data_IF_112777366962
#
_entry.id   IF_112777366962
#
_cell.length_a   1.000
_cell.length_b   1.000
_cell.length_c   1.000
_cell.angle_alpha   90.00
_cell.angle_beta   90.00
_cell.angle_gamma   90.00
#
_symmetry.space_group_name_H-M   'P 1'
#
loop_
_entity.id
_entity.type
_entity.pdbx_description
1 polymer ?
#
# COMPACT_ATOMS: atom_id res chain seq x y z
N UNK A 1 20.85 0.13 -12.20
CA UNK A 1 20.45 1.33 -11.51
C UNK A 1 20.50 2.50 -11.50
N UNK A 2 22.06 2.93 -12.55
CA UNK A 2 23.03 3.99 -12.59
C UNK A 2 22.24 4.98 -13.52
N UNK A 3 20.70 4.85 -14.38
CA UNK A 3 20.18 5.77 -14.93
C UNK A 3 19.17 6.61 -13.80
N UNK A 4 19.22 6.08 -13.00
CA UNK A 4 17.99 6.87 -11.91
C UNK A 4 18.88 7.88 -11.01
N UNK A 5 18.39 8.91 -11.48
CA UNK A 5 19.13 10.99 -10.65
C UNK A 5 18.84 10.49 -9.47
N UNK A 6 18.15 9.79 -8.98
CA UNK A 6 17.82 10.04 -7.19
C UNK A 6 17.91 9.26 -6.37
N UNK A 7 18.34 7.95 -7.45
CA UNK A 7 19.26 6.26 -6.68
C UNK A 7 20.38 7.60 -5.65
N UNK A 8 20.84 6.14 -4.34
CA UNK A 8 22.16 6.57 -3.90
C UNK A 8 23.48 5.54 -4.50
N UNK A 9 22.65 4.70 -5.33
CA UNK A 9 23.41 3.70 -6.14
C UNK A 9 24.76 4.19 -6.54
N UNK A 10 24.23 5.39 -7.30
CA UNK A 10 25.38 6.40 -8.25
C UNK A 10 26.65 6.54 -7.43
N UNK A 11 26.55 6.68 -5.88
CA UNK A 11 27.57 7.38 -5.25
C UNK A 11 28.41 6.04 -4.41
N UNK A 12 27.64 4.81 -4.82
CA UNK A 12 28.76 3.71 -4.41
C UNK A 12 29.45 3.52 -5.60
N UNK A 13 28.83 3.81 -6.51
CA UNK A 13 30.04 3.84 -8.00
C UNK A 13 31.24 5.49 -8.17
N UNK A 14 30.91 5.96 -6.81
CA UNK A 14 32.64 7.03 -7.01
C UNK A 14 32.01 8.11 -7.03
N UNK A 15 30.71 8.51 -7.27
CA UNK A 15 30.30 9.75 -7.52
C UNK A 15 29.45 10.35 -5.82
N UNK A 16 30.32 11.04 -4.65
CA UNK A 16 29.97 11.54 -3.75
C UNK A 16 28.96 13.03 -4.23
N UNK A 17 27.54 12.38 -3.33
CA UNK A 17 26.87 13.57 -2.64
C UNK A 17 26.15 13.47 -1.59
N UNK A 18 25.22 12.93 -1.15
CA UNK A 18 24.81 13.51 -0.04
C UNK A 18 24.74 12.06 0.84
N UNK A 19 24.59 11.04 0.16
CA UNK A 19 24.80 9.76 1.20
C UNK A 19 25.77 9.50 2.01
N UNK A 20 26.18 9.18 3.45
CA UNK A 20 27.31 8.28 3.76
C UNK A 20 27.17 6.98 3.37
N UNK A 21 27.97 6.38 2.22
CA UNK A 21 28.30 4.89 1.81
C UNK A 21 29.35 4.53 2.99
N UNK A 22 29.80 5.07 3.64
CA UNK A 22 31.12 4.64 4.61
C UNK A 22 30.88 3.36 5.47
N UNK A 23 29.61 3.40 5.72
CA UNK A 23 28.87 2.66 6.88
C UNK A 23 28.81 1.53 6.54
N UNK A 24 27.66 1.55 4.90
CA UNK A 24 27.27 0.32 4.34
C UNK A 24 29.09 -0.06 3.61
N UNK A 25 29.50 0.03 3.26
CA UNK A 25 30.98 -0.32 2.43
C UNK A 25 31.64 -0.76 3.67
N UNK A 26 31.72 -0.28 5.14
CA UNK A 26 32.32 -0.80 6.20
C UNK A 26 31.45 -2.95 6.57
N UNK A 27 30.60 -2.44 6.25
CA UNK A 27 29.62 -4.21 6.22
C UNK A 27 30.17 -5.07 5.18
N UNK A 28 30.04 -4.19 3.62
CA UNK A 28 30.20 -5.22 2.52
C UNK A 28 30.98 -4.36 1.39
N UNK A 29 31.82 -5.31 0.58
CA UNK A 29 32.44 -4.83 -0.70
C UNK A 29 31.75 -3.68 -1.27
N UNK A 30 32.26 -2.68 -2.27
CA UNK A 30 31.43 -1.84 -3.08
C UNK A 30 30.93 -3.04 -4.49
N UNK A 31 32.58 -4.67 -4.84
CA UNK A 31 31.49 -5.35 -5.67
C UNK A 31 30.31 -5.85 -5.46
N UNK A 32 30.33 -6.84 -4.29
CA UNK A 32 29.43 -7.19 -3.44
C UNK A 32 27.71 -5.89 -3.84
N UNK A 33 27.92 -5.38 -3.08
CA UNK A 33 26.55 -4.16 -2.92
C UNK A 33 26.19 -4.04 -4.62
N UNK A 34 27.11 -3.51 -5.69
CA UNK A 34 27.01 -3.30 -6.97
C UNK A 34 25.94 -4.49 -7.59
N UNK A 35 26.87 -6.31 -7.51
CA UNK A 35 26.11 -7.23 -7.44
C UNK A 35 25.17 -7.39 -7.18
N UNK A 36 24.43 -6.85 -5.72
CA UNK A 36 23.40 -7.05 -5.38
C UNK A 36 22.26 -6.19 -5.99
N UNK A 37 22.68 -4.60 -6.25
CA UNK A 37 21.78 -3.84 -6.43
C UNK A 37 21.30 -4.22 -7.83
N UNK A 38 22.40 -5.44 -8.95
CA UNK A 38 21.77 -5.70 -9.90
C UNK A 38 21.52 -6.76 -10.05
N UNK A 39 21.07 -7.82 -9.12
CA UNK A 39 20.51 -8.88 -8.94
C UNK A 39 18.57 -9.03 -9.72
N UNK A 40 18.71 -9.83 -10.39
CA UNK A 40 17.10 -10.40 -11.07
C UNK A 40 16.48 -10.49 -9.45
N UNK A 41 15.60 -9.52 -9.12
CA UNK A 41 14.93 -9.96 -7.83
C UNK A 41 13.92 -9.93 -8.11
N UNK A 42 13.13 -11.36 -7.68
CA UNK A 42 12.11 -11.74 -7.78
C UNK A 42 10.41 -11.35 -6.73
N UNK A 43 11.24 -10.83 -6.06
CA UNK A 43 10.37 -10.12 -4.81
C UNK A 43 9.06 -9.38 -5.18
N UNK A 44 8.20 -9.69 -4.87
CA UNK A 44 6.83 -9.13 -5.18
C UNK A 44 6.85 -8.33 -3.39
N UNK A 45 7.12 -7.12 -4.04
CA UNK A 45 6.86 -5.85 -3.29
C UNK A 45 5.59 -5.77 -2.73
N UNK A 46 5.14 -5.13 -1.39
CA UNK A 46 4.24 -5.06 -0.94
C UNK A 46 3.41 -4.17 -1.82
N UNK A 47 3.80 -2.81 -2.54
CA UNK A 47 3.37 -2.51 -3.57
C UNK A 47 3.09 -3.08 -5.03
N UNK A 48 3.28 -4.05 -5.57
CA UNK A 48 2.93 -5.09 -6.26
C UNK A 48 1.52 -5.49 -5.95
N UNK A 49 0.23 -4.63 -6.10
CA UNK A 49 -1.14 -4.83 -5.84
C UNK A 49 -1.74 -4.75 -7.32
N UNK A 50 -1.19 -5.44 -8.50
CA UNK A 50 -1.10 -4.79 -10.22
C UNK A 50 -2.56 -6.00 -10.37
N UNK A 51 -2.48 -7.21 -9.58
CA UNK A 51 -3.33 -8.03 -9.78
C UNK A 51 -5.00 -7.70 -8.81
N UNK A 52 -4.91 -6.87 -8.00
CA UNK A 52 -5.91 -6.35 -7.27
C UNK A 52 -7.04 -6.16 -7.94
N UNK A 53 -7.82 -6.71 -8.01
CA UNK A 53 -9.22 -5.76 -9.06
C UNK A 53 -9.29 -4.30 -8.46
N UNK A 54 -8.84 -3.30 -8.14
CA UNK A 54 -9.35 -2.30 -7.03
C UNK A 54 -10.64 -1.25 -7.36
N UNK A 55 -11.18 -2.17 -6.11
CA UNK A 55 -13.31 -1.45 -6.46
C UNK A 55 -12.45 -0.15 -5.85
N UNK A 56 -13.01 1.01 -6.78
CA UNK A 56 -12.48 2.44 -6.83
C UNK A 56 -13.91 3.34 -5.51
N UNK A 57 -13.26 3.53 -4.77
CA UNK A 57 -14.23 4.31 -3.63
C UNK A 57 -15.22 5.16 -3.59
N UNK A 58 -15.38 5.59 -5.50
CA UNK A 58 -16.88 5.93 -5.53
C UNK A 58 -17.75 4.67 -6.56
N UNK A 59 -17.00 3.67 -7.01
CA UNK A 59 -18.26 2.17 -6.96
C UNK A 59 -18.51 1.83 -5.55
N UNK A 60 -17.79 1.86 -4.83
CA UNK A 60 -18.17 1.17 -3.39
C UNK A 60 -18.94 2.41 -3.01
N UNK A 61 -19.40 3.03 -2.54
CA UNK A 61 -19.63 4.43 -2.20
C UNK A 61 -21.71 4.05 -2.96
N UNK A 62 -21.39 3.77 -4.53
CA UNK A 62 -22.70 3.71 -4.81
C UNK A 62 -23.39 2.42 -4.44
N UNK A 63 -22.24 1.28 -4.57
CA UNK A 63 -23.00 -0.17 -3.81
C UNK A 63 -23.78 0.24 -2.72
N UNK A 64 -22.99 0.97 -1.78
CA UNK A 64 -23.88 1.09 -0.34
C UNK A 64 -24.73 1.83 0.01
N UNK A 65 -24.65 2.93 -1.41
CA UNK A 65 -26.37 3.34 -1.55
C UNK A 65 -26.69 2.73 -1.65
N UNK A 66 -26.89 1.93 -2.74
CA UNK A 66 -27.85 0.89 -3.33
C UNK A 66 -28.54 -0.32 -2.74
N UNK A 67 -27.73 -0.70 -1.39
CA UNK A 67 -27.80 -2.07 -0.77
C UNK A 67 -28.48 -1.26 0.33
N UNK A 68 -27.84 -0.27 1.09
CA UNK A 68 -28.11 0.15 2.14
C UNK A 68 -29.00 1.32 2.64
N UNK A 69 -29.52 2.01 1.38
CA UNK A 69 -30.27 2.79 1.12
C UNK A 69 -29.66 4.13 1.87
N UNK A 70 -28.57 4.46 2.27
CA UNK A 70 -28.08 5.37 2.83
C UNK A 70 -26.52 5.99 2.42
N UNK A 71 -25.75 7.07 2.88
CA UNK A 71 -24.74 7.66 2.50
C UNK A 71 -23.75 6.60 3.19
N UNK A 72 -22.26 6.28 2.57
CA UNK A 72 -21.65 5.71 3.71
C UNK A 72 -21.03 6.24 5.01
N UNK A 73 -20.94 7.50 4.80
CA UNK A 73 -20.54 7.95 6.31
C UNK A 73 -21.66 7.78 7.34
N UNK A 74 -22.73 7.47 6.99
CA UNK A 74 -23.55 7.53 8.31
C UNK A 74 -23.70 6.29 8.64
N UNK A 75 -22.87 5.27 8.29
CA UNK A 75 -22.74 3.73 8.86
C UNK A 75 -22.31 3.65 10.20
N UNK A 76 -21.10 5.12 10.37
CA UNK A 76 -20.68 4.83 11.37
C UNK A 76 -21.94 5.57 12.90
N UNK A 77 -22.91 5.79 12.36
CA UNK A 77 -23.95 6.35 13.63
C UNK A 77 -24.88 4.99 14.17
N UNK A 78 -24.22 3.77 13.33
CA UNK A 78 -25.44 3.04 13.79
C UNK A 78 -24.85 2.15 14.88
N UNK A 79 -26.21 1.38 15.22
CA UNK A 79 -25.53 0.32 16.66
C UNK A 79 -24.25 -0.56 16.19
N UNK A 80 -23.37 -0.64 17.25
CA UNK A 80 -22.15 -1.62 16.68
C UNK A 80 -21.89 -2.90 16.10
N UNK A 81 -23.04 -3.76 16.42
CA UNK A 81 -23.52 -5.29 16.27
C UNK A 81 -24.04 -4.77 14.51
N UNK A 82 -24.55 -3.72 14.34
CA UNK A 82 -24.99 -3.32 12.59
C UNK A 82 -23.60 -2.66 11.93
N UNK A 83 -23.06 -2.18 12.77
CA UNK A 83 -21.20 -1.02 12.15
C UNK A 83 -21.07 -2.94 11.65
N UNK A 84 -20.51 -3.96 12.33
CA UNK A 84 -20.07 -4.99 11.74
C UNK A 84 -20.59 -5.85 11.39
N UNK A 85 -22.09 -5.96 11.10
CA UNK A 85 -22.43 -6.73 10.12
C UNK A 85 -22.26 -5.97 8.85
N UNK A 86 -22.55 -4.88 8.59
CA UNK A 86 -22.35 -4.30 7.35
C UNK A 86 -21.05 -4.33 6.41
N UNK A 87 -20.13 -4.10 7.57
CA UNK A 87 -18.97 -4.09 7.23
C UNK A 87 -18.07 -5.36 7.14
N UNK A 88 -18.16 -6.25 7.74
CA UNK A 88 -18.08 -7.48 7.48
C UNK A 88 -18.50 -8.18 5.70
N UNK A 89 -19.95 -7.89 5.82
CA UNK A 89 -20.26 -7.88 4.35
C UNK A 89 -19.86 -7.43 3.38
N UNK A 90 -19.79 -6.07 3.46
CA UNK A 90 -18.80 -5.32 2.09
C UNK A 90 -17.04 -5.72 2.10
N UNK A 91 -16.79 -6.56 2.97
CA UNK A 91 -15.44 -6.62 2.97
C UNK A 91 -15.23 -7.94 2.57
N UNK A 92 -16.46 -9.24 2.13
CA UNK A 92 -16.38 -10.49 1.59
C UNK A 92 -16.31 -10.20 -0.20
N UNK A 93 -16.75 -8.73 -0.09
CA UNK A 93 -16.24 -8.25 -1.68
C UNK A 93 -15.04 -8.24 -2.25
N UNK A 94 -14.53 -9.02 -3.58
CA UNK A 94 -13.37 -8.53 -4.09
C UNK A 94 -13.60 -7.42 -4.00
N UNK A 95 -11.91 -7.29 -4.03
CA UNK A 95 -11.20 -5.53 -4.57
C UNK A 95 -11.66 -4.44 -3.89
N UNK A 96 -12.31 -4.88 -2.27
CA UNK A 96 -12.59 -4.04 -0.89
C UNK A 96 -11.30 -4.36 0.07
N UNK A 97 -10.56 -3.18 0.42
CA UNK A 97 -9.86 -3.63 1.75
C UNK A 97 -10.66 -2.68 3.00
N UNK A 98 -9.68 -3.26 3.89
CA UNK A 98 -10.12 -2.50 5.09
C UNK A 98 -9.85 -0.89 5.65
N UNK A 99 -8.88 -0.22 5.00
CA UNK A 99 -8.29 1.05 4.34
C UNK A 99 -9.43 1.96 3.63
N UNK A 100 -9.55 1.08 2.41
CA UNK A 100 -10.91 2.04 1.92
C UNK A 100 -12.74 1.96 2.63
N UNK A 101 -12.73 0.96 3.10
CA UNK A 101 -14.08 1.10 4.09
C UNK A 101 -13.83 1.96 4.98
N UNK A 102 -12.48 2.17 5.91
CA UNK A 102 -12.31 3.30 6.80
C UNK A 102 -12.73 4.67 6.17
N UNK A 103 -12.22 4.90 5.04
CA UNK A 103 -12.22 6.27 4.64
C UNK A 103 -13.48 6.34 3.66
N UNK A 104 -14.68 5.57 3.36
CA UNK A 104 -15.92 5.62 2.68
C UNK A 104 -16.61 5.83 4.05
N UNK A 105 -16.47 4.77 4.96
CA UNK A 105 -17.71 4.79 5.97
C UNK A 105 -17.00 5.54 7.39
N UNK A 106 -16.07 6.13 7.51
CA UNK A 106 -15.88 6.93 8.93
C UNK A 106 -15.07 5.97 10.27
N UNK A 107 -15.48 4.65 9.91
CA UNK A 107 -15.49 4.02 10.71
C UNK A 107 -13.78 3.66 11.02
N UNK A 108 -13.37 3.87 12.11
CA UNK A 108 -11.74 3.30 12.37
C UNK A 108 -10.95 1.95 12.29
N UNK A 109 -12.08 1.18 12.68
CA UNK A 109 -11.59 0.10 13.50
C UNK A 109 -12.65 -1.30 13.18
N UNK A 110 -12.43 -1.91 12.77
CA UNK A 110 -13.28 -3.12 12.45
C UNK A 110 -13.03 -4.15 13.52
N UNK A 111 -14.03 -4.82 13.82
CA UNK A 111 -14.20 -5.37 15.39
C UNK A 111 -14.55 -7.38 14.84
#
# INVERSE_FOLDING_TARGET
MEGYKWSSYNEYLGKQWITDIGFALGLMSREEFVAYMNEENQDKSIESEEDKIKLTDAKLTEKIVKKYRMKPMMIQNEPRDEINRILKEILQQDGVSTRQLSRVTGVSRLI
#
